data_IF_015264330724
#
_entry.id   IF_015264330724
#
_cell.length_a   1.000
_cell.length_b   1.000
_cell.length_c   1.000
_cell.angle_alpha   90.00
_cell.angle_beta   90.00
_cell.angle_gamma   90.00
#
_symmetry.space_group_name_H-M   'P 1'
#
loop_
_entity.id
_entity.type
_entity.pdbx_description
1 polymer ?
#
# COMPACT_ATOMS: atom_id res chain seq x y z
N UNK A 1 -9.89 -23.14 -14.95
CA UNK A 1 -8.96 -21.30 -14.86
C UNK A 1 -9.24 -20.47 -13.72
N UNK A 2 -11.12 -20.50 -13.44
CA UNK A 2 -11.14 -20.01 -12.35
C UNK A 2 -10.69 -19.96 -10.96
N UNK A 3 -10.58 -20.83 -10.42
CA UNK A 3 -9.46 -21.48 -9.12
C UNK A 3 -7.87 -20.83 -9.06
N UNK A 4 -7.40 -20.93 -10.34
CA UNK A 4 -5.80 -20.22 -10.05
C UNK A 4 -5.71 -18.59 -10.47
N UNK A 5 -6.97 -17.87 -10.93
CA UNK A 5 -6.97 -16.67 -10.84
C UNK A 5 -7.35 -16.10 -9.68
N UNK A 6 -8.64 -17.31 -8.58
CA UNK A 6 -8.81 -16.61 -7.06
C UNK A 6 -7.34 -16.62 -6.45
N UNK A 7 -6.46 -17.78 -6.59
CA UNK A 7 -5.24 -18.04 -5.59
C UNK A 7 -4.81 -16.79 -6.28
N UNK A 8 -4.15 -16.20 -7.15
CA UNK A 8 -3.38 -15.12 -8.07
C UNK A 8 -3.74 -13.66 -7.39
N UNK A 9 -5.66 -13.67 -7.58
CA UNK A 9 -6.02 -12.46 -6.58
C UNK A 9 -5.45 -12.44 -5.05
N UNK A 10 -5.98 -13.48 -4.33
CA UNK A 10 -5.46 -13.67 -3.45
C UNK A 10 -4.18 -13.33 -2.75
N UNK A 11 -3.41 -13.87 -3.60
CA UNK A 11 -1.80 -13.33 -3.04
C UNK A 11 -1.53 -12.17 -3.42
N UNK A 12 -2.16 -11.16 -4.08
CA UNK A 12 -1.95 -10.08 -4.63
C UNK A 12 -2.49 -8.98 -3.33
N UNK A 13 -3.53 -9.57 -3.29
CA UNK A 13 -4.28 -8.63 -1.84
C UNK A 13 -3.81 -9.01 -0.88
N UNK A 14 -3.23 -10.27 -0.46
CA UNK A 14 -2.29 -10.51 0.80
C UNK A 14 -0.82 -9.72 0.61
N UNK A 15 -0.31 -10.03 -0.55
CA UNK A 15 0.64 -8.86 -0.27
C UNK A 15 0.78 -7.12 -0.37
N UNK A 16 -0.85 -6.53 -0.99
CA UNK A 16 -1.12 -5.47 -0.21
C UNK A 16 -1.39 -5.28 0.55
N UNK A 17 -2.09 -5.88 1.76
CA UNK A 17 -2.22 -5.52 3.10
C UNK A 17 -1.03 -5.70 3.90
N UNK A 18 -0.21 -6.74 3.83
CA UNK A 18 1.14 -6.91 4.31
C UNK A 18 2.12 -5.24 4.29
N UNK A 19 1.98 -4.68 2.84
CA UNK A 19 3.03 -3.84 2.54
C UNK A 19 1.75 -2.41 3.22
N UNK A 20 0.89 -2.44 3.46
CA UNK A 20 -0.03 -1.35 4.30
C UNK A 20 0.71 -1.42 5.76
N UNK A 21 0.78 -2.49 6.23
CA UNK A 21 0.80 -2.62 7.88
C UNK A 21 2.24 -2.67 8.37
N UNK A 22 3.14 -2.95 6.81
CA UNK A 22 4.54 -2.16 7.44
C UNK A 22 4.81 -1.23 7.12
N UNK A 23 4.20 -0.07 6.28
CA UNK A 23 4.23 1.24 6.31
C UNK A 23 3.37 1.83 7.32
N UNK A 24 2.18 1.08 7.74
CA UNK A 24 1.78 1.38 9.32
C UNK A 24 2.73 1.86 10.55
N UNK A 25 3.53 0.45 9.97
CA UNK A 25 4.41 0.26 11.51
C UNK A 25 5.74 1.08 11.57
N UNK A 26 6.02 1.67 10.13
CA UNK A 26 7.52 2.26 9.99
C UNK A 26 6.96 3.85 9.97
N UNK A 27 5.55 4.14 10.21
CA UNK A 27 5.38 5.66 10.20
C UNK A 27 5.99 6.32 11.28
N UNK A 28 6.41 5.69 12.63
CA UNK A 28 6.12 6.61 13.22
C UNK A 28 8.37 6.24 13.82
N UNK A 29 8.85 5.15 12.80
CA UNK A 29 9.94 4.93 12.90
C UNK A 29 11.10 5.69 12.05
N UNK A 30 10.55 5.32 10.77
CA UNK A 30 11.13 5.73 9.38
C UNK A 30 9.92 6.01 8.49
N UNK A 31 9.65 6.99 8.24
CA UNK A 31 8.51 7.86 7.48
C UNK A 31 9.08 7.99 5.94
N UNK A 32 10.11 7.84 5.45
CA UNK A 32 10.76 7.33 4.43
C UNK A 32 10.79 5.67 3.90
N UNK A 33 10.45 4.40 4.46
CA UNK A 33 10.37 3.41 4.32
C UNK A 33 9.02 3.17 4.56
N UNK A 34 8.23 3.88 5.32
CA UNK A 34 6.67 4.09 5.65
C UNK A 34 6.07 4.32 3.76
N UNK A 35 6.74 5.45 3.17
CA UNK A 35 6.25 5.61 1.86
C UNK A 35 6.67 4.45 0.87
N UNK A 36 7.69 3.83 1.02
CA UNK A 36 8.26 2.95 -0.06
C UNK A 36 7.17 2.12 -0.19
N UNK A 37 7.23 1.07 1.66
CA UNK A 37 5.83 0.04 1.82
C UNK A 37 4.31 0.56 1.55
N UNK A 38 4.31 1.80 1.24
CA UNK A 38 2.71 2.33 1.12
C UNK A 38 2.57 2.82 -0.83
N UNK A 39 3.89 2.61 -1.35
CA UNK A 39 4.33 3.01 -2.98
C UNK A 39 3.90 1.74 -3.57
N UNK A 40 4.20 0.64 -2.92
CA UNK A 40 4.73 -0.43 -3.25
C UNK A 40 2.83 -1.69 -3.53
N UNK A 41 2.18 -1.23 -2.02
CA UNK A 41 0.52 -1.51 -2.18
C UNK A 41 0.24 -0.80 -3.15
N UNK A 42 0.30 0.63 -3.39
CA UNK A 42 -0.50 1.18 -4.15
C UNK A 42 -0.26 0.42 -5.95
N UNK A 43 1.01 0.16 -6.26
CA UNK A 43 1.54 -0.45 -7.18
C UNK A 43 0.31 -1.63 -7.53
N UNK A 44 0.14 -2.49 -6.21
CA UNK A 44 -0.58 -3.98 -6.55
C UNK A 44 -2.00 -3.56 -6.80
N UNK A 45 -2.11 -2.57 -5.50
CA UNK A 45 -4.19 -1.85 -5.49
C UNK A 45 -4.09 -1.75 -7.37
N UNK A 46 -3.25 -1.19 -7.70
CA UNK A 46 -3.57 -0.40 -9.00
C UNK A 46 -3.64 -1.36 -10.00
N UNK A 47 -2.83 -2.56 -10.21
CA UNK A 47 -2.80 -3.74 -10.66
C UNK A 47 -4.07 -4.74 -10.84
N UNK A 48 -4.79 -4.59 -9.45
CA UNK A 48 -6.13 -4.70 -8.93
C UNK A 48 -7.13 -4.10 -9.64
N UNK A 49 -6.91 -2.93 -10.25
CA UNK A 49 -7.97 -1.98 -10.59
C UNK A 49 -8.94 -1.30 -9.62
N UNK A 50 -7.84 -1.49 -7.94
CA UNK A 50 -8.77 -0.56 -7.23
C UNK A 50 -8.17 0.82 -6.89
N UNK A 51 -9.03 1.43 -7.73
CA UNK A 51 -8.16 2.75 -7.91
C UNK A 51 -8.45 4.04 -7.01
N UNK A 52 -10.18 3.41 -5.60
CA UNK A 52 -10.04 3.77 -4.89
C UNK A 52 -9.40 3.95 -3.27
N UNK A 53 -8.80 2.58 -3.22
CA UNK A 53 -7.80 2.42 -2.41
C UNK A 53 -6.18 2.68 -2.55
N UNK A 54 -6.15 2.85 -3.75
CA UNK A 54 -5.09 3.66 -3.99
C UNK A 54 -5.18 5.41 -3.84
N UNK A 55 -6.04 5.63 -3.96
CA UNK A 55 -6.35 7.14 -3.58
C UNK A 55 -5.74 7.45 -1.93
N UNK A 56 -6.77 6.67 -1.40
CA UNK A 56 -6.29 6.48 -0.20
C UNK A 56 -5.12 6.27 0.56
N UNK A 57 -4.64 5.66 -0.14
CA UNK A 57 -3.13 5.05 0.65
C UNK A 57 -2.51 6.29 -0.41
N UNK A 58 -2.77 7.35 -1.54
CA UNK A 58 -1.95 8.50 -1.43
C UNK A 58 -1.75 9.93 -0.36
N UNK A 59 -3.29 10.04 -0.03
CA UNK A 59 -3.91 10.49 0.68
C UNK A 59 -2.57 11.04 1.98
N UNK A 60 -2.31 9.42 2.19
CA UNK A 60 -1.68 8.58 3.46
C UNK A 60 -0.50 9.42 3.45
N UNK A 61 -0.06 9.31 2.03
CA UNK A 61 1.63 9.56 1.65
C UNK A 61 1.74 10.76 1.90
N UNK A 62 0.98 11.33 1.25
CA UNK A 62 0.72 13.25 1.26
C UNK A 62 0.86 13.74 2.72
N UNK A 63 0.02 13.15 3.88
CA UNK A 63 -0.18 13.02 5.18
C UNK A 63 1.83 12.82 5.91
N UNK A 64 1.77 12.14 5.75
CA UNK A 64 3.17 11.64 6.22
C UNK A 64 4.91 12.74 5.49
N UNK A 65 4.63 13.28 4.19
CA UNK A 65 5.24 14.51 3.60
C UNK A 65 5.12 15.50 4.42
N UNK A 66 3.76 15.60 4.54
CA UNK A 66 3.12 16.98 5.32
C UNK A 66 3.78 16.81 7.06
N UNK A 67 3.98 16.06 7.62
CA UNK A 67 4.45 15.50 9.32
C UNK A 67 6.03 15.52 9.21
N UNK A 68 6.90 15.34 7.81
CA UNK A 68 8.10 15.58 8.03
C UNK A 68 9.01 16.75 7.61
N UNK A 69 7.78 17.58 6.57
CA UNK A 69 8.32 18.80 6.40
C UNK A 69 8.48 20.03 7.79
N UNK A 70 7.57 19.67 8.73
CA UNK A 70 7.34 20.46 9.93
C UNK A 70 8.40 20.66 10.94
#
# INVERSE_FOLDING_TARGET
>A
QAAQLHLQLQSKHDAATCFVDAGNAFKKADPQEAINCLMRAIEIYTDMGRFTIKAKHHISIAEIYEAELV
#
